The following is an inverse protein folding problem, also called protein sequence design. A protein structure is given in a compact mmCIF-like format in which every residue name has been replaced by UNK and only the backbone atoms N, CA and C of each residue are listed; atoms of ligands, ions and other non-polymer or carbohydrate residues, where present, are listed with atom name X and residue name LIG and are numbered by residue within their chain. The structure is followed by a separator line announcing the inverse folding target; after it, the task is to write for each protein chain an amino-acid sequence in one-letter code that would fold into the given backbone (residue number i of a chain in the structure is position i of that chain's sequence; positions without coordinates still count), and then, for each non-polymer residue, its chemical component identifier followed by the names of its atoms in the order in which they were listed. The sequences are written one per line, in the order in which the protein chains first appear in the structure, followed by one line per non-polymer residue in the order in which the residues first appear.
data_IF_928551773444
#
_entry.id   IF_928551773444
#
_cell.length_a   1.000
_cell.length_b   1.000
_cell.length_c   1.000
_cell.angle_alpha   90.00
_cell.angle_beta   90.00
_cell.angle_gamma   90.00
#
_symmetry.space_group_name_H-M   'P 1'
#
loop_
_entity.id
_entity.type
_entity.pdbx_description
1 polymer ?
#
# COMPACT_ATOMS: atom_id res chain seq x y z
N UNK A 1 4.20 20.20 -25.96
CA UNK A 1 5.45 18.97 -26.30
C UNK A 1 4.94 18.28 -25.60
N UNK A 2 5.21 17.26 -25.63
CA UNK A 2 5.26 15.87 -24.69
C UNK A 2 5.95 16.26 -23.72
N UNK A 3 5.68 16.33 -22.60
CA UNK A 3 6.43 16.09 -21.53
C UNK A 3 5.47 15.06 -20.16
N UNK A 4 6.41 14.98 -19.36
CA UNK A 4 6.16 14.01 -17.88
C UNK A 4 4.72 14.98 -17.05
N UNK A 5 4.22 14.39 -16.68
CA UNK A 5 3.21 15.04 -15.69
C UNK A 5 3.07 14.49 -14.11
N UNK A 6 2.91 15.46 -13.82
CA UNK A 6 2.38 14.81 -12.09
C UNK A 6 0.84 15.53 -11.90
N UNK A 7 0.34 14.60 -11.46
CA UNK A 7 -1.01 14.82 -10.73
C UNK A 7 -1.04 15.12 -9.52
N UNK A 8 -1.41 16.39 -9.00
CA UNK A 8 -1.14 17.04 -7.79
C UNK A 8 -2.00 16.90 -6.65
N UNK A 9 -2.52 15.32 -6.64
CA UNK A 9 -3.61 14.57 -5.95
C UNK A 9 -3.16 14.04 -4.85
N UNK A 10 -3.95 14.17 -3.48
CA UNK A 10 -4.34 14.07 -2.35
C UNK A 10 -5.58 14.09 -1.48
N UNK A 11 -5.77 13.70 -0.14
CA UNK A 11 -6.88 13.50 0.57
C UNK A 11 -6.41 13.94 1.99
N UNK A 12 -7.49 14.24 2.58
CA UNK A 12 -7.39 14.42 4.25
C UNK A 12 -6.30 15.41 4.72
N UNK A 13 -5.49 16.55 3.93
CA UNK A 13 -4.18 16.92 4.14
C UNK A 13 -3.24 16.28 3.73
N UNK A 14 -3.24 14.89 3.18
CA UNK A 14 -2.10 14.68 2.56
C UNK A 14 -1.88 14.68 1.31
N UNK A 15 -0.93 14.61 0.67
CA UNK A 15 -0.16 14.82 -0.54
C UNK A 15 0.30 13.96 -0.87
N UNK A 16 -0.04 13.14 -2.63
CA UNK A 16 -0.10 11.76 -2.70
C UNK A 16 -0.04 11.83 -4.41
N UNK A 17 0.74 12.63 -4.69
CA UNK A 17 0.93 12.88 -6.04
C UNK A 17 1.17 11.37 -6.98
N UNK A 18 0.47 11.13 -8.42
CA UNK A 18 0.99 10.11 -9.08
C UNK A 18 1.28 10.72 -9.97
N UNK A 19 2.44 10.32 -11.12
CA UNK A 19 3.26 10.95 -11.83
C UNK A 19 3.41 9.77 -13.17
N UNK A 20 2.85 10.67 -14.39
CA UNK A 20 3.63 9.64 -15.70
C UNK A 20 4.31 10.17 -16.51
N UNK A 21 5.12 9.17 -17.23
CA UNK A 21 6.09 9.91 -18.36
C UNK A 21 5.49 10.75 -19.43
N UNK A 22 6.37 11.33 -20.67
CA UNK A 22 5.79 11.78 -21.56
C UNK A 22 4.68 10.66 -22.57
N UNK A 23 3.73 11.11 -22.65
CA UNK A 23 2.66 10.09 -23.58
C UNK A 23 3.54 10.45 -25.03
N UNK A 24 2.77 9.34 -25.76
CA UNK A 24 3.66 9.88 -27.03
C UNK A 24 3.42 10.70 -28.09
N UNK A 25 1.89 10.81 -27.92
CA UNK A 25 1.20 12.17 -27.93
C UNK A 25 0.70 13.27 -27.13
N UNK A 26 0.50 14.41 -28.18
CA UNK A 26 0.27 15.62 -27.02
C UNK A 26 -1.51 15.82 -26.57
N UNK A 27 -2.08 14.94 -27.61
CA UNK A 27 -3.69 14.49 -27.19
C UNK A 27 -4.30 13.69 -26.43
N UNK A 28 -3.26 12.84 -25.80
CA UNK A 28 -3.60 12.41 -24.60
C UNK A 28 -3.86 12.77 -23.43
N UNK A 29 -5.24 12.27 -23.02
CA UNK A 29 -5.85 12.61 -21.66
C UNK A 29 -5.64 11.57 -20.75
N UNK A 30 -5.23 11.65 -19.26
CA UNK A 30 -5.16 11.44 -18.13
C UNK A 30 -6.40 11.83 -17.11
N UNK A 31 -6.80 11.30 -16.07
CA UNK A 31 -6.95 11.50 -14.51
C UNK A 31 -6.30 11.18 -14.02
N UNK A 32 -5.79 11.29 -12.62
CA UNK A 32 -5.63 10.21 -11.81
C UNK A 32 -6.97 11.35 -10.22
N UNK A 33 -6.67 10.28 -9.38
CA UNK A 33 -7.05 10.19 -7.89
C UNK A 33 -6.80 9.42 -6.94
N UNK A 34 -6.69 9.78 -6.09
CA UNK A 34 -5.91 9.56 -4.94
C UNK A 34 -6.67 9.14 -3.81
N UNK A 35 -6.67 7.86 -3.11
CA UNK A 35 -7.64 7.10 -1.79
C UNK A 35 -6.56 6.63 -0.69
N UNK A 36 -6.86 7.42 0.11
CA UNK A 36 -6.28 7.35 1.38
C UNK A 36 -7.50 6.15 2.42
N UNK A 37 -7.38 4.89 1.67
CA UNK A 37 -8.27 3.89 2.29
C UNK A 37 -7.59 2.45 2.28
N UNK A 38 -7.57 0.98 2.55
CA UNK A 38 -7.42 -0.24 2.38
C UNK A 38 -8.14 -0.29 0.82
N UNK A 39 -7.59 -0.76 0.09
CA UNK A 39 -8.23 -1.55 -1.61
C UNK A 39 -9.01 -2.72 -1.15
N UNK A 40 -8.79 -3.40 -0.71
CA UNK A 40 -8.83 -4.88 -0.03
C UNK A 40 -10.32 -4.72 -0.58
N UNK A 41 -11.09 -4.25 -0.02
CA UNK A 41 -12.72 -4.43 0.07
C UNK A 41 -13.48 -4.71 -1.71
N UNK A 42 -12.37 -3.55 -2.34
CA UNK A 42 -12.92 -3.57 -3.90
C UNK A 42 -11.76 -4.51 -4.73
N UNK A 43 -10.78 -4.49 -4.17
CA UNK A 43 -9.68 -5.24 -4.83
C UNK A 43 -8.63 -6.76 -4.10
N UNK A 44 -8.98 -7.42 -3.84
CA UNK A 44 -8.22 -8.50 -2.91
C UNK A 44 -6.88 -8.53 -3.22
N UNK A 45 -5.95 -8.08 -1.87
CA UNK A 45 -5.07 -8.22 -1.51
C UNK A 45 -4.16 -9.15 -1.79
N UNK A 46 -4.91 -10.57 -1.55
CA UNK A 46 -4.89 -11.88 -1.46
C UNK A 46 -4.47 -12.09 -3.55
N UNK A 47 -5.46 -11.77 -3.98
CA UNK A 47 -5.34 -12.04 -5.64
C UNK A 47 -3.99 -10.97 -6.50
N UNK A 48 -3.12 -11.98 -6.04
CA UNK A 48 -1.95 -11.22 -6.40
C UNK A 48 -0.56 -12.25 -7.02
N UNK A 49 0.03 -11.42 -8.36
CA UNK A 49 0.84 -12.49 -9.02
C UNK A 49 2.11 -12.41 -7.89
N UNK A 50 2.59 -14.00 -7.64
CA UNK A 50 3.61 -14.76 -7.21
C UNK A 50 4.84 -14.01 -6.79
N UNK A 51 5.34 -13.00 -8.10
CA UNK A 51 6.20 -12.11 -7.82
C UNK A 51 5.94 -10.86 -6.83
N UNK A 52 5.31 -10.96 -6.34
CA UNK A 52 4.62 -10.02 -5.43
C UNK A 52 4.27 -10.25 -4.09
N UNK A 53 5.17 -10.21 -3.09
CA UNK A 53 4.81 -10.66 -1.48
C UNK A 53 3.80 -10.51 -0.55
N UNK A 54 3.44 -8.91 -0.78
CA UNK A 54 2.01 -8.12 -0.18
C UNK A 54 1.79 -6.86 -1.06
N UNK A 55 0.77 -6.55 -0.67
CA UNK A 55 -0.07 -5.43 -1.49
C UNK A 55 0.14 -4.49 -0.58
N UNK A 56 -0.01 -2.92 -0.90
CA UNK A 56 -0.40 -2.17 0.36
C UNK A 56 -1.81 -2.14 0.40
N UNK A 57 -2.09 -1.91 1.89
CA UNK A 57 -3.58 -1.92 2.00
C UNK A 57 -3.73 -0.49 2.68
N UNK A 58 -2.78 0.82 2.52
CA UNK A 58 -3.44 1.94 3.24
C UNK A 58 -3.50 3.00 2.14
N UNK A 59 -3.50 2.98 1.02
CA UNK A 59 -3.71 3.58 0.03
C UNK A 59 -3.36 3.19 -1.72
N UNK A 60 -4.45 3.52 -2.21
CA UNK A 60 -4.40 3.20 -3.78
C UNK A 60 -4.92 4.34 -4.51
N UNK A 61 -4.25 4.77 -5.65
CA UNK A 61 -4.43 5.50 -6.97
C UNK A 61 -5.35 4.86 -8.00
N UNK A 62 -6.40 5.68 -8.44
CA UNK A 62 -6.99 5.41 -9.91
C UNK A 62 -6.04 6.50 -11.07
N UNK A 63 -5.50 5.92 -11.89
CA UNK A 63 -4.62 6.47 -13.12
C UNK A 63 -5.92 5.57 -14.18
N UNK A 64 -6.76 6.60 -15.07
CA UNK A 64 -7.18 6.59 -16.84
C UNK A 64 -6.52 7.42 -17.51
N UNK A 65 -6.49 6.77 -18.71
CA UNK A 65 -6.32 7.09 -20.09
C UNK A 65 -7.62 7.85 -20.44
N UNK A 66 -8.08 8.23 -20.74
CA UNK A 66 -9.60 9.04 -21.20
C UNK A 66 -9.49 9.28 -22.30
N UNK A 67 -8.33 9.49 -22.94
CA UNK A 67 -8.52 10.13 -24.75
C UNK A 67 -6.80 9.31 -24.73
N UNK A 68 -6.93 8.70 -26.25
CA UNK A 68 -5.59 8.57 -26.69
C UNK A 68 -5.19 7.10 -26.55
N UNK A 69 -4.10 6.65 -27.37
CA UNK A 69 -3.18 5.09 -26.81
C UNK A 69 -2.09 5.11 -26.28
N UNK A 70 -1.20 6.42 -25.83
CA UNK A 70 -0.09 6.44 -25.16
C UNK A 70 0.43 5.35 -24.12
N UNK A 71 1.14 4.13 -24.16
CA UNK A 71 1.43 3.65 -22.78
C UNK A 71 2.68 4.63 -21.96
N UNK A 72 2.75 4.96 -20.81
CA UNK A 72 3.45 5.84 -20.13
C UNK A 72 3.82 5.44 -19.14
N UNK A 73 5.03 5.27 -18.43
CA UNK A 73 5.79 4.97 -16.95
C UNK A 73 4.69 5.44 -15.99
N UNK A 74 4.41 4.60 -14.66
CA UNK A 74 3.79 5.29 -13.43
C UNK A 74 4.39 5.33 -12.70
N UNK A 75 4.37 6.29 -12.04
CA UNK A 75 5.20 6.47 -10.48
C UNK A 75 4.12 7.15 -9.41
N UNK A 76 4.31 6.10 -8.40
CA UNK A 76 3.27 6.32 -7.08
C UNK A 76 4.87 7.04 -5.90
N UNK A 77 4.02 7.73 -5.32
CA UNK A 77 5.08 8.30 -4.20
C UNK A 77 4.40 7.13 -2.65
N UNK A 78 5.54 7.57 -1.75
CA UNK A 78 5.10 7.58 -0.46
C UNK A 78 5.42 8.31 0.72
N UNK A 79 5.02 8.25 1.76
CA UNK A 79 5.43 9.13 3.21
C UNK A 79 5.16 8.30 4.26
N UNK A 80 5.27 8.82 5.69
CA UNK A 80 5.31 8.15 6.73
C UNK A 80 3.76 7.53 6.54
N UNK A 81 2.64 7.77 5.73
CA UNK A 81 1.42 7.49 6.12
C UNK A 81 1.17 5.96 5.38
N UNK A 82 2.58 5.47 4.45
CA UNK A 82 2.04 4.68 3.48
C UNK A 82 2.47 3.49 4.26
N UNK A 83 2.45 3.14 5.57
CA UNK A 83 1.97 1.65 6.38
C UNK A 83 3.95 1.05 6.45
N UNK A 84 4.78 2.43 6.30
CA UNK A 84 6.03 1.82 6.72
C UNK A 84 6.61 0.97 5.45
N UNK A 85 7.79 2.07 4.89
CA UNK A 85 8.32 1.48 3.84
C UNK A 85 10.33 1.15 4.54
N UNK A 86 10.61 -0.12 4.53
CA UNK A 86 11.83 -0.35 5.20
C UNK A 86 12.72 -0.52 3.96
N UNK A 87 12.40 -1.06 2.91
CA UNK A 87 13.26 -1.12 1.80
C UNK A 87 13.12 -0.88 0.79
N UNK A 88 13.51 0.23 -0.45
CA UNK A 88 13.12 0.74 -1.19
C UNK A 88 13.58 0.01 -2.30
N UNK A 89 14.62 -1.17 -2.20
CA UNK A 89 14.78 -1.38 -3.39
C UNK A 89 13.29 -2.76 -3.31
N UNK A 90 12.92 -3.08 -2.88
CA UNK A 90 11.84 -4.01 -2.54
C UNK A 90 10.57 -3.66 -2.96
N UNK A 91 10.14 -2.11 -2.90
CA UNK A 91 9.14 -1.47 -3.08
C UNK A 91 8.90 -1.79 -4.95
N UNK A 92 7.49 -1.87 -5.27
CA UNK A 92 7.18 -1.85 -6.31
C UNK A 92 5.70 -1.27 -6.73
N UNK A 93 5.38 -1.16 -8.13
CA UNK A 93 4.22 -0.62 -8.24
C UNK A 93 3.47 -1.55 -8.91
N UNK A 94 1.98 -1.86 -8.06
CA UNK A 94 0.75 -2.99 -8.53
C UNK A 94 -0.01 -2.29 -9.05
N UNK A 95 -0.49 -2.92 -10.15
CA UNK A 95 -1.37 -2.77 -11.29
C UNK A 95 -2.95 -4.04 -10.92
N UNK A 96 -3.86 -3.67 -10.33
CA UNK A 96 -5.07 -4.24 -10.82
C UNK A 96 -5.74 -4.26 -12.31
N UNK A 97 -5.12 -5.74 -12.48
CA UNK A 97 -5.96 -6.24 -13.80
C UNK A 97 -7.04 -6.49 -14.18
N UNK A 98 -8.25 -6.75 -13.04
CA UNK A 98 -9.41 -7.05 -13.45
C UNK A 98 -9.78 -8.16 -12.10
N UNK A 99 -8.56 -8.80 -12.23
CA UNK A 99 -9.10 -10.25 -11.64
C UNK A 99 -7.70 -10.07 -10.64
N UNK A 100 -6.90 -9.74 -11.23
CA UNK A 100 -4.85 -9.91 -9.43
C UNK A 100 -4.49 -8.50 -9.79
N UNK A 101 -3.79 -8.55 -8.81
CA UNK A 101 -2.45 -7.16 -8.56
C UNK A 101 -1.43 -7.79 -9.61
N UNK A 102 -1.25 -7.15 -10.41
CA UNK A 102 0.25 -7.50 -11.22
C UNK A 102 1.13 -6.85 -10.75
N UNK A 103 2.34 -6.81 -10.76
CA UNK A 103 3.80 -6.34 -10.85
C UNK A 103 4.61 -5.89 -11.87
N UNK A 104 4.06 -4.21 -11.73
CA UNK A 104 4.24 -3.77 -12.77
C UNK A 104 6.00 -3.00 -12.35
N UNK A 105 6.49 -3.68 -11.90
CA UNK A 105 8.13 -3.34 -11.21
C UNK A 105 8.76 -2.32 -11.04
N UNK A 106 9.62 -1.92 -10.85
CA UNK A 106 10.43 -0.58 -10.08
C UNK A 106 11.69 -0.95 -11.14
N UNK A 107 10.94 0.32 -11.78
CA UNK A 107 12.16 1.38 -12.72
C UNK A 107 13.07 2.42 -12.16
N UNK A 108 13.04 2.31 -10.44
CA UNK A 108 13.71 2.94 -9.74
C UNK A 108 12.62 4.02 -9.05
N UNK A 109 13.79 4.04 -7.32
CA UNK A 109 13.45 4.82 -6.53
C UNK A 109 13.70 6.37 -6.33
N UNK A 110 13.09 7.38 -6.10
CA UNK A 110 13.96 8.38 -5.25
C UNK A 110 13.33 8.64 -4.00
N UNK A 111 13.89 9.51 -2.92
CA UNK A 111 13.91 9.54 -1.72
C UNK A 111 13.96 8.90 -0.88
N UNK A 112 13.81 8.45 0.51
CA UNK A 112 14.31 7.92 1.64
C UNK A 112 12.98 7.35 1.54
N UNK A 113 13.32 5.89 3.18
CA UNK A 113 12.01 5.30 3.38
C UNK A 113 10.49 6.05 4.25
N UNK A 114 11.49 6.80 4.78
CA UNK A 114 10.27 8.40 5.17
C UNK A 114 9.58 9.12 4.21
N UNK A 115 9.88 9.45 2.90
CA UNK A 115 9.11 10.10 1.70
C UNK A 115 9.91 9.60 0.88
N UNK A 116 9.42 9.26 -0.52
CA UNK A 116 9.82 9.30 -1.87
C UNK A 116 8.83 8.71 -2.49
N UNK A 117 9.65 7.78 -4.06
CA UNK A 117 9.13 7.49 -5.25
C UNK A 117 9.20 6.05 -5.85
N UNK A 118 8.72 5.31 -6.49
CA UNK A 118 8.79 4.47 -7.08
C UNK A 118 7.76 4.35 -8.57
N UNK A 119 9.33 4.24 -9.71
CA UNK A 119 8.39 4.19 -10.95
C UNK A 119 8.39 2.87 -11.03
N UNK A 120 7.21 2.48 -12.47
CA UNK A 120 7.31 0.94 -12.78
C UNK A 120 8.09 0.99 -13.84
N UNK A 121 8.74 -0.82 -13.95
CA UNK A 121 10.07 -0.86 -14.85
C UNK A 121 9.93 -0.41 -16.44
N UNK A 122 8.44 -0.29 -16.88
CA UNK A 122 8.31 -0.12 -17.75
C UNK A 122 6.79 0.67 -18.44
N UNK A 123 6.96 1.24 -19.75
CA UNK A 123 5.52 1.78 -19.73
C UNK A 123 4.12 1.05 -19.48
N UNK A 124 3.05 1.43 -19.00
CA UNK A 124 2.20 1.01 -19.03
C UNK A 124 0.83 1.34 -20.44
N UNK A 125 0.31 0.16 -20.99
CA UNK A 125 -0.92 0.49 -22.00
C UNK A 125 -1.97 0.58 -21.41
N UNK A 126 -2.08 -0.46 -20.06
CA UNK A 126 -3.49 -0.74 -19.44
C UNK A 126 -3.29 0.35 -18.19
N UNK A 127 -4.72 0.83 -18.21
CA UNK A 127 -4.52 1.56 -16.45
C UNK A 127 -6.11 1.32 -15.95
N UNK A 128 -5.95 1.41 -14.49
CA UNK A 128 -6.73 1.49 -13.60
C UNK A 128 -6.59 1.74 -12.02
N UNK A 129 -6.69 1.06 -11.47
CA UNK A 129 -6.38 1.47 -9.92
C UNK A 129 -4.90 0.29 -10.19
N UNK A 130 -3.78 1.53 -9.19
CA UNK A 130 -2.45 1.17 -8.54
C UNK A 130 -2.77 1.54 -7.22
N UNK A 131 -1.62 0.38 -6.69
CA UNK A 131 -1.07 0.75 -5.51
C UNK A 131 0.56 0.74 -5.17
N UNK A 132 0.94 0.87 -3.99
CA UNK A 132 2.46 0.22 -3.33
C UNK A 132 2.27 -1.47 -3.62
N UNK A 133 3.32 -2.00 -3.48
CA UNK A 133 3.31 -3.29 -3.23
C UNK A 133 4.70 -3.32 -2.68
N UNK A 134 5.45 -5.00 -2.56
CA UNK A 134 6.80 -5.51 -2.30
C UNK A 134 6.55 -6.61 -2.47
N UNK A 135 8.14 -6.77 -3.18
CA UNK A 135 8.33 -8.31 -4.21
C UNK A 135 9.02 -9.28 -2.90
N UNK A 136 9.06 -8.56 -1.58
CA UNK A 136 9.76 -9.28 -0.39
C UNK A 136 9.33 -8.98 0.87
N UNK A 137 9.44 -9.84 1.66
CA UNK A 137 8.65 -9.80 3.62
C UNK A 137 9.55 -8.06 3.91
N UNK A 138 10.16 -7.52 3.27
CA UNK A 138 11.14 -6.47 4.03
C UNK A 138 10.25 -4.80 4.34
N UNK A 139 8.75 -4.40 3.62
CA UNK A 139 7.71 -3.53 3.69
C UNK A 139 6.75 -4.01 4.64
N UNK A 140 6.44 -4.15 5.70
CA UNK A 140 5.39 -4.46 6.35
C UNK A 140 3.97 -4.65 6.10
N UNK A 141 3.91 -3.10 5.57
CA UNK A 141 2.74 -2.61 4.90
C UNK A 141 1.20 -3.69 5.80
N UNK A 142 0.79 -3.17 6.39
CA UNK A 142 0.66 -3.67 7.72
C UNK A 142 0.28 -5.17 8.21
N UNK A 143 0.16 -5.34 9.36
CA UNK A 143 -0.15 -6.88 10.29
C UNK A 143 -1.58 -6.67 9.83
N UNK A 144 -2.74 -7.54 9.34
CA UNK A 144 -3.89 -7.30 9.13
C UNK A 144 -4.37 -8.39 10.47
N UNK A 145 -4.74 -7.99 11.17
CA UNK A 145 -6.07 -8.73 12.91
C UNK A 145 -7.24 -8.69 11.99
N UNK A 146 -7.35 -10.37 11.93
CA UNK A 146 -8.00 -10.78 11.46
C UNK A 146 -9.27 -11.27 12.67
N UNK A 147 -9.28 -11.29 13.72
CA UNK A 147 -9.69 -10.97 14.63
C UNK A 147 -9.28 -10.61 16.07
N UNK A 148 -9.81 -9.88 17.02
CA UNK A 148 -9.60 -9.35 18.67
C UNK A 148 -10.83 -9.79 19.26
N UNK A 149 -10.89 -10.81 20.15
CA UNK A 149 -12.32 -11.31 21.42
C UNK A 149 -11.50 -11.15 22.53
N UNK A 150 -12.43 -11.17 23.57
CA UNK A 150 -11.79 -11.53 24.88
C UNK A 150 -13.43 -12.23 25.99
N UNK A 151 -13.23 -12.80 26.76
CA UNK A 151 -14.09 -14.06 27.23
C UNK A 151 -13.79 -13.54 28.22
N UNK A 152 -14.89 -13.55 29.57
CA UNK A 152 -14.44 -13.17 30.68
C UNK A 152 -14.39 -14.66 31.62
N UNK A 153 -13.45 -15.19 32.29
CA UNK A 153 -12.96 -16.50 32.69
C UNK A 153 -12.90 -16.74 34.41
N UNK A 154 -14.51 -15.89 34.89
CA UNK A 154 -14.26 -15.72 36.50
C UNK A 154 -13.65 -14.55 36.76
N UNK A 155 -12.49 -14.26 37.14
CA UNK A 155 -12.06 -13.20 37.99
C UNK A 155 -10.62 -12.80 36.64
N UNK A 156 -10.86 -13.33 35.72
CA UNK A 156 -9.60 -13.17 34.33
C UNK A 156 -10.48 -13.12 33.02
N UNK A 157 -9.68 -12.21 32.02
CA UNK A 157 -10.38 -12.07 30.71
C UNK A 157 -9.23 -12.64 30.11
N UNK A 158 -9.71 -13.84 29.43
CA UNK A 158 -8.77 -14.54 28.57
C UNK A 158 -9.12 -13.81 26.80
N UNK A 159 -7.60 -13.25 26.18
CA UNK A 159 -7.84 -12.81 24.94
C UNK A 159 -7.63 -13.54 23.93
N UNK A 160 -7.89 -13.39 22.63
CA UNK A 160 -8.03 -14.26 21.71
C UNK A 160 -7.78 -13.42 20.53
N UNK A 161 -6.96 -13.76 19.69
CA UNK A 161 -6.55 -12.70 18.71
C UNK A 161 -6.00 -14.01 17.24
N UNK A 162 -6.24 -13.48 16.20
CA UNK A 162 -5.82 -13.82 14.77
C UNK A 162 -5.38 -12.83 13.95
N UNK A 163 -3.97 -13.37 13.44
CA UNK A 163 -3.69 -12.61 12.37
C UNK A 163 -3.72 -13.22 10.80
N UNK A 164 -3.93 -12.61 9.91
CA UNK A 164 -3.82 -12.91 8.43
C UNK A 164 -2.65 -13.40 8.24
N UNK A 165 -1.48 -12.11 8.60
CA UNK A 165 -0.12 -12.63 8.10
C UNK A 165 0.95 -11.62 9.33
N UNK A 166 2.04 -11.69 10.09
CA UNK A 166 2.79 -11.83 11.04
C UNK A 166 3.90 -10.96 10.36
N UNK A 167 4.09 -11.01 9.12
CA UNK A 167 5.59 -10.04 8.53
C UNK A 167 6.10 -9.29 8.94
N UNK A 168 7.66 -9.26 9.82
CA UNK A 168 8.22 -8.33 10.42
C UNK A 168 7.67 -7.81 11.82
N UNK A 169 6.63 -8.34 11.91
CA UNK A 169 6.15 -8.33 13.36
C UNK A 169 6.43 -8.52 14.57
N UNK A 170 7.27 -8.14 15.33
CA UNK A 170 8.59 -8.36 16.77
C UNK A 170 7.36 -8.78 17.82
N UNK A 171 6.55 -7.89 18.12
CA UNK A 171 5.56 -8.57 19.01
C UNK A 171 4.59 -7.45 18.99
N UNK A 172 3.32 -7.96 19.64
CA UNK A 172 2.23 -7.13 20.00
C UNK A 172 1.97 -6.70 21.10
N UNK A 173 1.40 -5.30 21.70
CA UNK A 173 1.26 -4.81 23.07
C UNK A 173 0.32 -4.88 23.05
N UNK A 174 -0.38 -5.89 24.51
CA UNK A 174 -1.70 -5.72 25.30
C UNK A 174 -1.71 -4.21 25.96
N UNK A 175 -2.62 -3.98 25.89
CA UNK A 175 -2.98 -2.34 26.64
C UNK A 175 -4.63 -2.48 26.80
N UNK A 176 -4.78 -1.66 28.31
CA UNK A 176 -5.75 -1.61 28.65
C UNK A 176 -6.08 0.16 29.29
N UNK A 177 -7.37 0.14 28.94
CA UNK A 177 -7.62 2.12 29.33
C UNK A 177 -9.05 1.00 30.25
N UNK A 178 -9.50 1.87 31.33
CA UNK A 178 -10.70 1.99 32.02
C UNK A 178 -11.64 3.39 31.66
N UNK A 179 -11.03 4.25 30.78
CA UNK A 179 -11.81 5.70 30.07
C UNK A 179 -11.74 5.51 28.46
N UNK A 180 -11.05 5.01 28.22
CA UNK A 180 -10.75 4.92 26.43
C UNK A 180 -9.77 5.72 26.27
N UNK A 181 -9.50 6.78 27.31
CA UNK A 181 -8.29 7.80 26.72
C UNK A 181 -6.96 7.93 27.09
N UNK A 182 -6.94 6.64 28.36
CA UNK A 182 -5.26 6.70 28.61
C UNK A 182 -5.39 4.55 28.66
N UNK A 183 -4.16 4.88 28.13
CA UNK A 183 -3.68 3.14 27.75
C UNK A 183 -2.75 2.94 28.58
N UNK A 184 -2.52 1.92 29.70
CA UNK A 184 -1.45 1.34 30.06
C UNK A 184 -1.21 -0.10 29.29
N UNK A 185 0.13 -0.16 29.29
CA UNK A 185 0.60 -1.70 28.89
C UNK A 185 1.00 -3.01 30.07
N UNK A 186 -0.34 -3.67 29.74
CA UNK A 186 -0.04 -4.61 30.55
C UNK A 186 0.89 -5.81 29.78
N UNK A 187 1.01 -6.18 28.85
CA UNK A 187 1.81 -7.37 28.27
C UNK A 187 2.69 -6.75 27.01
N UNK A 188 3.71 -7.33 26.76
CA UNK A 188 4.45 -7.54 25.27
C UNK A 188 4.37 -8.56 25.17
N UNK A 189 3.57 -9.35 24.01
CA UNK A 189 3.91 -11.21 23.30
C UNK A 189 4.48 -10.98 22.06
N UNK A 190 5.77 -11.67 21.87
CA UNK A 190 6.53 -12.04 20.93
C UNK A 190 5.69 -12.67 19.89
N UNK A 191 5.93 -12.42 18.65
CA UNK A 191 5.05 -12.59 17.45
C UNK A 191 5.73 -13.98 16.90
N UNK A 192 5.07 -14.70 16.32
CA UNK A 192 5.45 -15.95 15.81
C UNK A 192 5.74 -16.30 14.83
N UNK A 193 5.86 -15.08 13.94
CA UNK A 193 6.60 -14.65 12.52
C UNK A 193 6.24 -16.59 11.44
N UNK A 194 5.13 -16.33 11.26
CA UNK A 194 4.21 -17.13 10.03
C UNK A 194 4.37 -16.84 8.92
#
# INVERSE_FOLDING_TARGET
GNQSFTFPVGKNNSYAPVSISAPGVNTDQFTAEYFQADPHASYSTASKEPSLDHISRCESWTLNRTTGASSVSVRLSWDTRSCGITNTGDIRVAHWNGGQWTNSGNGGTTGTISAGSVVSSGARSSFGVFTLSSAAPTNPLPVELLSFTGECTGTAIQLHWKTVSEHNNHYFTIEHSADGKRWEMLEKIIAKNL
#
